data_IF_944841199001
#
_entry.id   IF_944841199001
#
_cell.length_a   1.000
_cell.length_b   1.000
_cell.length_c   1.000
_cell.angle_alpha   90.00
_cell.angle_beta   90.00
_cell.angle_gamma   90.00
#
_symmetry.space_group_name_H-M   'P 1'
#
loop_
_entity.id
_entity.type
_entity.pdbx_description
1 polymer ?
#
# COMPACT_ATOMS: atom_id res chain seq x y z
N UNK A 1 -10.68 -0.03 -20.11
CA UNK A 1 -10.85 -0.69 -21.24
C UNK A 1 -11.09 -2.60 -20.88
N UNK A 2 -11.83 -2.83 -22.08
CA UNK A 2 -12.47 -4.04 -21.77
C UNK A 2 -11.92 -4.72 -23.14
N UNK A 3 -12.49 -6.23 -23.44
CA UNK A 3 -12.74 -7.22 -24.28
C UNK A 3 -12.57 -6.42 -25.88
N UNK A 4 -13.65 -5.43 -26.01
CA UNK A 4 -13.97 -5.23 -27.46
C UNK A 4 -12.60 -3.73 -27.87
N UNK A 5 -12.09 -3.05 -27.21
CA UNK A 5 -10.93 -2.47 -27.08
C UNK A 5 -9.69 -3.19 -27.78
N UNK A 6 -9.79 -4.26 -26.63
CA UNK A 6 -8.19 -5.21 -26.50
C UNK A 6 -8.66 -5.90 -28.24
N UNK A 7 -9.55 -6.60 -28.56
CA UNK A 7 -9.90 -7.34 -29.90
C UNK A 7 -9.53 -5.88 -31.08
N UNK A 8 -9.83 -4.86 -30.95
CA UNK A 8 -9.56 -3.78 -31.65
C UNK A 8 -7.81 -3.41 -31.84
N UNK A 9 -7.14 -3.76 -30.67
CA UNK A 9 -5.46 -3.45 -30.52
C UNK A 9 -4.88 -4.79 -31.11
N UNK A 10 -5.43 -5.71 -31.01
CA UNK A 10 -4.62 -7.08 -31.53
C UNK A 10 -4.92 -7.17 -32.92
N UNK A 11 -5.00 -6.56 -33.65
CA UNK A 11 -5.16 -6.47 -35.13
C UNK A 11 -3.70 -5.39 -35.66
N UNK A 12 -3.02 -4.81 -34.56
CA UNK A 12 -1.87 -3.85 -34.55
C UNK A 12 -0.72 -4.51 -33.49
N UNK A 13 -0.59 -5.50 -33.34
CA UNK A 13 0.19 -5.94 -32.67
C UNK A 13 0.20 -7.50 -31.89
N UNK A 14 1.64 -8.49 -32.04
CA UNK A 14 1.53 -9.30 -31.87
C UNK A 14 1.16 -9.99 -30.17
N UNK A 15 1.25 -9.18 -29.55
CA UNK A 15 0.74 -9.55 -27.79
C UNK A 15 0.15 -8.49 -27.24
N UNK A 16 -0.69 -8.86 -26.55
CA UNK A 16 -1.75 -8.09 -25.36
C UNK A 16 -1.54 -8.38 -24.38
N UNK A 17 -0.87 -7.33 -23.40
CA UNK A 17 -0.81 -7.77 -22.28
C UNK A 17 -1.72 -6.86 -21.28
N UNK A 18 -2.52 -7.17 -19.97
CA UNK A 18 -3.37 -7.08 -19.55
C UNK A 18 -3.01 -6.86 -17.82
N UNK A 19 -3.27 -5.50 -17.58
CA UNK A 19 -3.28 -4.95 -16.14
C UNK A 19 -4.51 -5.33 -15.52
N UNK A 20 -5.04 -6.05 -14.49
CA UNK A 20 -6.59 -5.78 -14.34
C UNK A 20 -6.39 -5.77 -12.56
N UNK A 21 -7.51 -5.44 -11.64
CA UNK A 21 -7.79 -5.47 -10.46
C UNK A 21 -9.09 -5.91 -9.86
N UNK A 22 -9.90 -5.63 -11.10
CA UNK A 22 -11.06 -6.29 -10.22
C UNK A 22 -11.59 -7.95 -10.86
N UNK A 23 -11.40 -8.32 -11.82
CA UNK A 23 -11.64 -9.59 -12.57
C UNK A 23 -13.40 -9.29 -12.55
N UNK A 24 -14.02 -8.18 -13.38
CA UNK A 24 -15.45 -8.48 -13.17
C UNK A 24 -15.93 -7.97 -15.05
N UNK A 25 -14.67 -8.64 -15.74
CA UNK A 25 -14.71 -8.29 -17.10
C UNK A 25 -14.02 -9.63 -17.67
N UNK A 26 -14.62 -9.37 -19.12
CA UNK A 26 -13.24 -10.63 -20.16
C UNK A 26 -12.46 -9.28 -20.61
N UNK A 27 -11.33 -10.49 -21.24
CA UNK A 27 -10.38 -9.88 -21.63
C UNK A 27 -9.42 -10.94 -22.86
N UNK A 28 -9.46 -10.06 -23.56
CA UNK A 28 -8.84 -10.97 -25.21
C UNK A 28 -7.17 -10.46 -25.16
N UNK A 29 -6.48 -11.25 -24.14
CA UNK A 29 -5.39 -11.06 -24.08
C UNK A 29 -4.24 -11.87 -23.59
N UNK A 30 -2.50 -12.31 -24.21
CA UNK A 30 -1.62 -13.12 -23.93
C UNK A 30 -1.04 -13.23 -22.37
N UNK A 31 -1.49 -12.40 -21.57
CA UNK A 31 -1.03 -12.56 -20.34
C UNK A 31 -1.79 -11.17 -19.68
N UNK A 32 -1.93 -11.80 -18.63
CA UNK A 32 -2.93 -10.70 -17.55
C UNK A 32 -2.15 -10.78 -16.46
N UNK A 33 -1.89 -9.72 -15.67
CA UNK A 33 -1.04 -9.32 -14.52
C UNK A 33 -2.58 -8.81 -13.42
N UNK A 34 -2.63 -9.20 -12.52
CA UNK A 34 -3.08 -9.01 -11.06
C UNK A 34 -2.38 -8.95 -9.62
N UNK A 35 -1.69 -8.00 -9.87
CA UNK A 35 -1.13 -7.87 -8.36
C UNK A 35 -1.93 -7.49 -6.68
N UNK A 36 -3.14 -8.21 -6.74
CA UNK A 36 -3.60 -8.11 -5.32
C UNK A 36 -3.38 -9.08 -4.92
N UNK A 37 -3.66 -8.87 -2.90
CA UNK A 37 -3.37 -10.01 -2.79
C UNK A 37 -5.25 -10.85 -2.43
N UNK A 38 -5.10 -12.11 -2.23
CA UNK A 38 -6.05 -12.52 -2.34
C UNK A 38 -7.55 -12.83 -3.39
N UNK A 39 -6.78 -12.96 -4.36
CA UNK A 39 -6.83 -13.18 -5.61
C UNK A 39 -6.26 -14.31 -6.32
N UNK A 40 -7.14 -15.37 -6.91
CA UNK A 40 -6.51 -16.20 -7.49
C UNK A 40 -6.44 -16.49 -8.83
N UNK A 41 -6.09 -18.08 -9.68
CA UNK A 41 -6.15 -17.88 -11.12
C UNK A 41 -7.46 -18.20 -11.25
N UNK A 42 -8.11 -18.74 -10.69
CA UNK A 42 -9.63 -19.32 -10.85
C UNK A 42 -10.65 -18.10 -11.12
N UNK A 43 -10.33 -17.04 -10.92
CA UNK A 43 -11.58 -15.57 -10.63
C UNK A 43 -11.30 -15.45 -12.29
N UNK A 44 -10.21 -15.54 -12.84
CA UNK A 44 -10.15 -15.22 -14.42
C UNK A 44 -11.01 -16.60 -15.36
N UNK A 45 -10.59 -17.65 -15.02
CA UNK A 45 -11.01 -18.83 -15.78
C UNK A 45 -12.44 -18.43 -17.20
N UNK A 46 -13.30 -17.87 -16.63
CA UNK A 46 -14.18 -17.61 -17.65
C UNK A 46 -14.19 -15.64 -18.52
N UNK A 47 -13.10 -15.18 -17.97
CA UNK A 47 -12.82 -13.84 -18.23
C UNK A 47 -11.66 -13.30 -19.28
N UNK A 48 -10.93 -14.65 -19.34
CA UNK A 48 -9.68 -14.51 -20.12
C UNK A 48 -9.84 -16.43 -21.22
N UNK A 49 -9.00 -16.06 -21.95
CA UNK A 49 -8.39 -17.68 -22.99
C UNK A 49 -7.99 -18.47 -22.19
N UNK A 50 -8.08 -19.55 -22.47
CA UNK A 50 -7.54 -20.58 -21.28
C UNK A 50 -5.70 -20.63 -22.04
N UNK A 51 -5.30 -20.39 -22.72
CA UNK A 51 -3.93 -19.87 -23.70
C UNK A 51 -3.52 -19.03 -22.63
N UNK A 52 -4.19 -17.74 -22.30
CA UNK A 52 -3.58 -16.65 -21.28
C UNK A 52 -2.74 -17.11 -19.93
N UNK A 53 -1.71 -16.76 -20.04
CA UNK A 53 -1.15 -16.68 -18.63
C UNK A 53 -1.57 -15.54 -17.95
N UNK A 54 -1.60 -16.11 -16.74
CA UNK A 54 -2.00 -15.29 -15.33
C UNK A 54 -0.85 -15.62 -14.64
N UNK A 55 -0.87 -14.08 -14.19
CA UNK A 55 0.46 -13.72 -13.21
C UNK A 55 -0.56 -12.52 -12.14
N UNK A 56 -0.81 -13.74 -10.84
CA UNK A 56 -2.10 -13.23 -10.15
C UNK A 56 -1.51 -13.14 -8.60
N UNK A 57 -1.23 -12.27 -8.01
CA UNK A 57 -0.81 -11.88 -6.68
C UNK A 57 0.69 -10.73 -6.45
N UNK A 58 0.29 -10.63 -5.25
CA UNK A 58 1.58 -9.50 -5.06
C UNK A 58 3.55 -9.69 -5.23
N UNK A 59 3.33 -11.17 -5.47
CA UNK A 59 5.33 -11.53 -5.96
C UNK A 59 5.20 -11.01 -7.13
N UNK A 60 4.17 -10.71 -8.20
CA UNK A 60 4.44 -9.44 -9.21
C UNK A 60 3.65 -8.21 -9.40
N UNK A 61 3.99 -7.72 -7.78
CA UNK A 61 3.43 -6.10 -7.44
C UNK A 61 4.68 -5.31 -8.67
N UNK A 62 4.19 -4.37 -9.90
CA UNK A 62 5.15 -3.35 -9.88
C UNK A 62 5.78 -2.62 -9.29
N UNK A 63 6.91 -2.63 -8.74
CA UNK A 63 7.52 -1.82 -7.51
C UNK A 63 8.84 -1.21 -8.39
N UNK A 64 9.41 0.36 -8.31
CA UNK A 64 10.28 1.13 -8.44
C UNK A 64 11.37 0.28 -7.88
N UNK A 65 12.94 0.47 -8.53
CA UNK A 65 13.90 -0.48 -8.23
C UNK A 65 14.26 -0.24 -7.07
N UNK A 66 14.28 1.31 -6.58
CA UNK A 66 14.43 1.53 -5.18
C UNK A 66 13.70 0.81 -4.01
N UNK A 67 12.66 0.29 -3.92
CA UNK A 67 12.03 -0.80 -3.09
C UNK A 67 13.03 -1.88 -2.62
N UNK A 68 12.97 -2.75 -3.72
CA UNK A 68 14.26 -3.79 -3.77
C UNK A 68 15.54 -3.34 -3.32
N UNK A 69 16.30 -2.68 -3.95
CA UNK A 69 17.31 -2.21 -3.24
C UNK A 69 17.69 -1.56 -1.87
N UNK A 70 16.53 -1.10 -1.41
CA UNK A 70 16.55 -0.30 -0.19
C UNK A 70 15.81 -1.44 0.93
N UNK A 71 15.02 -2.67 0.54
CA UNK A 71 14.78 -3.84 1.47
C UNK A 71 15.77 -4.12 2.71
N UNK A 72 16.95 -4.71 2.50
CA UNK A 72 17.89 -5.28 3.13
C UNK A 72 18.16 -4.20 4.15
N UNK A 73 18.13 -2.94 4.09
CA UNK A 73 18.59 -2.04 4.92
C UNK A 73 17.65 -2.00 5.83
N UNK A 74 16.41 -1.55 5.34
CA UNK A 74 15.19 -1.07 6.02
C UNK A 74 14.63 -2.68 6.90
N UNK A 75 15.06 -3.18 6.47
CA UNK A 75 14.75 -4.73 7.63
C UNK A 75 15.77 -5.19 8.48
N UNK A 76 16.52 -4.78 8.38
CA UNK A 76 17.60 -4.88 9.32
C UNK A 76 17.22 -4.01 10.50
N UNK A 77 16.87 -2.31 9.96
CA UNK A 77 16.37 -1.10 10.63
C UNK A 77 14.99 -2.08 11.39
N UNK A 78 14.00 -2.67 11.28
CA UNK A 78 13.11 -3.23 11.94
C UNK A 78 12.89 -4.12 12.79
N UNK A 79 14.52 -4.94 12.99
CA UNK A 79 14.79 -5.70 14.12
C UNK A 79 14.62 -4.64 15.49
N UNK A 80 15.04 -3.74 15.51
CA UNK A 80 14.46 -2.78 16.73
C UNK A 80 13.12 -2.00 16.71
N UNK A 81 12.27 -2.88 17.24
CA UNK A 81 10.84 -2.41 17.32
C UNK A 81 10.24 -1.09 17.94
N UNK A 82 10.98 -0.16 17.93
CA UNK A 82 10.42 1.14 18.29
C UNK A 82 9.46 1.84 17.67
N UNK A 83 8.59 2.77 17.34
CA UNK A 83 8.40 3.62 16.53
C UNK A 83 9.06 4.90 17.23
N UNK A 84 9.64 5.70 16.48
CA UNK A 84 9.70 7.05 16.14
C UNK A 84 9.38 8.15 15.42
N UNK A 85 9.19 7.34 14.04
CA UNK A 85 8.49 8.14 13.23
C UNK A 85 7.48 7.46 12.63
N UNK A 86 5.99 7.80 12.54
CA UNK A 86 4.54 7.59 11.82
C UNK A 86 4.73 8.20 10.56
N UNK A 87 4.39 7.69 9.22
CA UNK A 87 4.30 7.90 7.68
C UNK A 87 3.00 8.18 7.46
N UNK A 88 2.37 9.28 7.10
CA UNK A 88 0.74 8.88 6.81
C UNK A 88 1.11 9.42 5.17
N UNK A 89 0.00 8.62 4.56
CA UNK A 89 -0.13 8.88 3.23
C UNK A 89 -1.46 8.19 2.44
N UNK A 90 -2.14 8.82 2.15
CA UNK A 90 -3.52 8.63 1.35
C UNK A 90 -3.40 8.57 -0.08
N UNK A 91 -2.40 8.44 -0.48
CA UNK A 91 -2.02 8.36 -2.07
C UNK A 91 -2.44 9.86 -2.61
N UNK A 92 -2.37 9.83 -4.03
CA UNK A 92 -1.91 10.75 -4.86
C UNK A 92 -3.06 12.17 -4.80
N UNK A 93 -4.10 12.46 -4.12
CA UNK A 93 -5.04 13.03 -4.43
C UNK A 93 -5.73 13.80 -2.87
N UNK A 94 -5.93 12.44 -2.23
CA UNK A 94 -6.68 12.66 -0.80
C UNK A 94 -7.83 13.33 -1.08
N UNK A 95 -9.17 13.57 -1.88
CA UNK A 95 -9.84 14.17 -2.08
C UNK A 95 -11.17 14.75 -0.63
N UNK A 96 -11.01 13.21 0.04
CA UNK A 96 -11.99 13.90 0.85
C UNK A 96 -11.33 14.03 2.19
N UNK A 97 -10.28 14.20 2.19
CA UNK A 97 -9.23 14.95 3.30
C UNK A 97 -9.13 13.71 3.95
N UNK A 98 -9.23 12.58 3.80
CA UNK A 98 -8.88 11.81 5.22
C UNK A 98 -7.52 12.02 5.87
N UNK A 99 -6.83 12.11 5.18
CA UNK A 99 -5.26 12.85 6.17
C UNK A 99 -5.51 13.98 6.65
N UNK A 100 -6.20 14.63 6.98
CA UNK A 100 -6.44 15.47 8.34
C UNK A 100 -7.50 15.01 9.30
N UNK A 101 -8.57 14.04 9.23
CA UNK A 101 -9.31 12.73 10.12
C UNK A 101 -7.96 11.78 10.39
N UNK A 102 -7.34 11.48 10.01
CA UNK A 102 -5.76 10.91 10.34
C UNK A 102 -5.61 11.13 11.63
N UNK A 103 -5.10 12.85 11.37
CA UNK A 103 -4.16 13.65 11.95
C UNK A 103 -5.31 13.69 13.58
N UNK A 104 -6.42 13.88 12.98
CA UNK A 104 -7.63 14.12 14.78
C UNK A 104 -7.64 12.85 15.36
N UNK A 105 -7.27 12.14 14.69
CA UNK A 105 -7.69 10.69 15.36
C UNK A 105 -6.23 10.04 16.03
N UNK A 106 -5.55 10.69 16.01
CA UNK A 106 -3.89 10.78 16.36
C UNK A 106 -4.35 11.82 18.00
N UNK A 107 -4.85 12.45 17.84
CA UNK A 107 -4.86 12.93 19.15
C UNK A 107 -5.56 12.93 20.68
N UNK A 108 -6.22 11.07 20.32
CA UNK A 108 -6.49 10.05 21.57
C UNK A 108 -5.65 9.11 21.83
N UNK A 109 -4.17 9.33 20.97
CA UNK A 109 -2.93 8.87 21.79
C UNK A 109 -2.69 9.34 22.96
N UNK A 110 -2.33 8.90 23.74
CA UNK A 110 -1.29 9.20 24.51
C UNK A 110 -0.51 10.63 24.77
N UNK A 111 -0.36 11.53 25.13
CA UNK A 111 0.24 12.36 24.53
C UNK A 111 1.94 12.98 24.70
N UNK A 112 2.18 11.50 26.06
CA UNK A 112 3.41 11.57 26.43
C UNK A 112 4.11 10.36 25.30
N UNK A 113 3.59 10.26 24.58
CA UNK A 113 4.10 9.40 23.63
C UNK A 113 5.11 9.78 22.66
N UNK A 114 6.25 9.91 22.69
CA UNK A 114 7.43 10.35 22.14
C UNK A 114 7.46 9.74 20.33
N UNK A 115 7.21 10.33 19.27
CA UNK A 115 7.31 10.22 17.98
C UNK A 115 6.94 11.22 16.74
N UNK A 116 7.52 11.70 15.76
CA UNK A 116 7.32 12.06 14.88
C UNK A 116 6.52 11.34 13.69
N UNK A 117 5.98 12.68 13.10
CA UNK A 117 4.80 12.65 12.19
C UNK A 117 5.05 12.96 10.67
N UNK A 118 5.20 12.35 9.43
CA UNK A 118 5.27 12.45 8.14
C UNK A 118 4.65 12.37 7.56
N UNK A 119 4.29 13.61 6.87
CA UNK A 119 2.61 13.38 5.91
C UNK A 119 3.12 13.58 4.75
N UNK A 120 2.88 12.60 3.87
CA UNK A 120 3.18 12.90 2.42
C UNK A 120 1.99 13.20 1.53
N UNK A 121 1.56 14.40 1.10
CA UNK A 121 0.82 14.65 0.21
C UNK A 121 1.14 14.39 -1.41
N UNK A 122 0.43 14.37 -1.90
CA UNK A 122 0.71 14.57 -3.58
C UNK A 122 0.45 15.81 -4.14
N UNK A 123 1.25 16.13 -5.41
CA UNK A 123 1.35 17.45 -6.03
C UNK A 123 -0.13 17.67 -6.62
N UNK A 124 -1.02 17.23 -6.41
CA UNK A 124 -2.53 17.65 -6.75
C UNK A 124 -3.71 17.89 -5.65
N UNK A 125 -3.11 17.89 -4.10
CA UNK A 125 -3.69 17.69 -2.86
C UNK A 125 -4.36 18.71 -2.92
N UNK A 126 -5.88 18.65 -2.37
CA UNK A 126 -6.46 20.02 -2.51
C UNK A 126 -6.85 20.09 -1.50
N UNK A 127 -6.64 19.61 0.23
CA UNK A 127 -6.35 19.76 1.36
C UNK A 127 -5.35 20.46 2.32
N UNK A 128 -4.12 21.09 1.51
CA UNK A 128 -2.92 20.92 2.27
C UNK A 128 -3.15 22.32 3.16
N UNK A 129 -3.59 23.35 3.31
CA UNK A 129 -3.99 24.31 4.23
C UNK A 129 -4.84 23.74 5.37
N UNK A 130 -5.72 22.75 5.14
CA UNK A 130 -7.12 22.09 6.35
C UNK A 130 -5.64 21.12 7.11
N UNK A 131 -4.94 20.19 6.21
CA UNK A 131 -4.03 19.70 6.89
C UNK A 131 -2.83 20.11 7.62
N UNK A 132 -1.97 21.39 7.36
CA UNK A 132 -1.36 22.12 7.98
C UNK A 132 -1.71 22.78 9.13
N UNK A 133 -3.07 23.02 8.95
CA UNK A 133 -3.91 23.47 10.33
C UNK A 133 -4.13 22.50 11.51
N UNK A 134 -4.54 21.61 10.99
CA UNK A 134 -4.67 20.20 11.81
C UNK A 134 -3.18 19.75 12.41
N UNK A 135 -2.58 19.67 11.55
CA UNK A 135 -0.74 19.70 12.16
C UNK A 135 -0.69 20.54 13.34
N UNK A 136 -0.86 21.56 13.16
CA UNK A 136 0.46 22.77 14.30
C UNK A 136 -0.75 22.45 15.35
N UNK A 137 -1.75 21.59 15.80
CA UNK A 137 -2.93 21.92 17.20
C UNK A 137 -1.96 20.11 17.83
N UNK A 138 -1.44 19.07 16.95
CA UNK A 138 -0.72 17.99 17.93
C UNK A 138 0.36 18.57 18.44
N UNK A 139 0.78 17.06 19.69
CA UNK A 139 1.72 17.78 20.44
C UNK A 139 3.17 17.27 20.01
N UNK A 140 2.76 16.92 19.20
CA UNK A 140 4.22 15.87 18.60
C UNK A 140 4.50 17.04 17.22
N UNK A 141 5.90 16.80 16.58
CA UNK A 141 6.14 17.49 15.12
C UNK A 141 5.48 16.52 14.62
N UNK A 142 5.29 17.08 13.29
CA UNK A 142 4.66 16.80 12.06
C UNK A 142 5.38 17.74 10.83
N UNK A 143 5.91 16.59 10.25
CA UNK A 143 6.55 17.30 8.48
C UNK A 143 5.72 17.30 7.37
N UNK A 144 4.98 18.30 6.38
CA UNK A 144 4.16 18.15 5.76
C UNK A 144 5.19 17.98 4.33
N UNK A 145 5.21 16.80 3.34
CA UNK A 145 5.76 16.96 2.35
C UNK A 145 4.93 16.45 1.57
N UNK A 146 5.13 17.20 0.31
CA UNK A 146 4.52 17.98 -1.09
C UNK A 146 4.98 16.90 -1.94
N UNK A 147 4.77 16.47 -3.04
CA UNK A 147 5.31 15.72 -4.00
C UNK A 147 6.90 14.93 -3.87
N UNK A 148 7.34 13.91 -3.12
CA UNK A 148 8.24 13.46 -3.13
C UNK A 148 8.27 12.52 -3.95
N UNK A 149 9.97 12.77 -4.22
CA UNK A 149 10.59 11.50 -5.62
C UNK A 149 10.73 10.37 -4.52
N UNK A 150 11.26 10.66 -3.30
CA UNK A 150 12.20 9.87 -2.48
C UNK A 150 10.99 8.55 -1.83
N UNK A 151 9.98 8.37 -2.37
CA UNK A 151 9.12 7.27 -1.36
C UNK A 151 9.50 6.06 -0.37
N UNK A 152 10.58 5.27 -1.19
CA UNK A 152 11.21 3.94 -0.71
C UNK A 152 12.28 4.33 0.47
N UNK A 153 13.11 5.86 0.53
CA UNK A 153 13.53 6.13 1.63
C UNK A 153 12.94 7.02 2.72
N UNK A 154 11.95 7.55 2.62
CA UNK A 154 10.94 7.92 3.47
C UNK A 154 9.86 6.36 4.12
N UNK A 155 9.80 5.76 3.38
CA UNK A 155 9.21 4.31 3.78
C UNK A 155 9.98 3.53 4.83
N UNK A 156 11.45 3.54 4.29
CA UNK A 156 12.78 2.86 5.10
C UNK A 156 13.10 3.47 6.54
N UNK A 157 12.84 4.95 6.39
CA UNK A 157 13.16 5.49 7.40
C UNK A 157 12.18 5.65 8.38
N UNK A 158 10.89 5.36 8.60
CA UNK A 158 9.39 5.01 9.11
C UNK A 158 9.19 3.72 10.12
N UNK A 159 8.93 3.82 10.88
CA UNK A 159 8.68 2.62 11.82
C UNK A 159 7.07 1.96 11.86
N UNK A 160 6.12 3.28 11.43
CA UNK A 160 4.47 2.24 11.21
C UNK A 160 4.19 3.82 9.91
N UNK A 161 3.29 2.80 9.14
CA UNK A 161 2.69 3.26 8.43
C UNK A 161 1.05 3.73 8.30
N UNK A 162 0.48 4.55 8.52
CA UNK A 162 -0.85 4.92 7.68
C UNK A 162 -1.08 5.58 6.74
N UNK A 163 -2.37 4.57 5.76
CA UNK A 163 -2.82 4.86 4.56
C UNK A 163 -3.83 3.87 3.47
N UNK A 164 -3.99 4.54 2.37
CA UNK A 164 -4.92 3.42 1.83
C UNK A 164 -4.09 2.50 1.26
N UNK A 165 -5.36 1.07 1.29
CA UNK A 165 -5.15 -0.04 1.26
C UNK A 165 -5.20 -0.09 -0.58
N UNK A 166 -4.53 0.34 -1.41
CA UNK A 166 -3.62 0.32 -2.73
C UNK A 166 -2.43 0.12 -2.88
N UNK A 167 -2.64 0.15 -3.89
CA UNK A 167 -0.52 -0.04 -4.73
C UNK A 167 0.56 0.02 -4.36
N UNK A 168 0.58 0.86 -2.65
CA UNK A 168 1.16 1.54 -2.11
C UNK A 168 1.43 0.47 -0.87
N UNK A 169 0.85 -0.58 -0.78
CA UNK A 169 0.65 -1.71 0.43
C UNK A 169 1.30 -2.82 -0.55
N UNK A 170 2.29 -2.64 -1.28
CA UNK A 170 2.96 -3.70 -1.80
C UNK A 170 4.52 -3.15 -1.85
N UNK A 171 4.37 -1.83 -1.73
CA UNK A 171 5.78 -0.83 -1.35
C UNK A 171 6.18 -1.38 0.26
N UNK A 172 5.18 -0.74 0.85
CA UNK A 172 5.15 -0.80 2.42
C UNK A 172 5.51 -2.41 2.78
N UNK A 173 5.22 -3.25 2.38
CA UNK A 173 5.33 -4.70 2.27
C UNK A 173 6.85 -5.30 1.98
N UNK A 174 7.30 -4.83 0.92
CA UNK A 174 8.54 -5.30 0.23
C UNK A 174 9.51 -4.13 1.08
N UNK A 175 9.40 -3.44 1.89
CA UNK A 175 10.17 -3.11 2.91
C UNK A 175 10.09 -3.16 4.08
N UNK A 176 8.87 -4.06 4.21
CA UNK A 176 8.38 -4.78 6.03
C UNK A 176 8.39 -3.77 6.89
N UNK A 177 7.46 -2.73 6.43
CA UNK A 177 6.80 -1.64 6.97
C UNK A 177 5.39 -1.75 7.44
N UNK A 178 5.76 -2.05 8.99
CA UNK A 178 4.12 -2.07 9.57
C UNK A 178 3.15 -1.01 8.87
N UNK A 179 2.20 -1.33 8.71
CA UNK A 179 1.03 -0.51 8.40
C UNK A 179 -0.37 -0.41 8.78
N UNK A 180 -0.84 0.58 9.39
CA UNK A 180 -2.57 0.87 10.11
C UNK A 180 -3.22 1.12 8.31
N UNK A 181 -4.34 0.23 7.70
CA UNK A 181 -4.25 0.44 6.30
C UNK A 181 -6.06 1.09 6.42
N UNK A 182 -6.42 1.84 5.61
CA UNK A 182 -7.57 2.62 4.71
C UNK A 182 -8.37 2.13 3.91
N UNK A 183 -9.36 1.59 3.70
CA UNK A 183 -10.35 1.20 3.14
C UNK A 183 -10.43 2.83 2.27
N UNK A 184 -10.39 3.20 0.74
CA UNK A 184 -10.73 4.31 0.60
C UNK A 184 -11.59 4.24 -0.69
N UNK A 185 -11.73 3.11 -1.15
CA UNK A 185 -12.67 2.41 -2.65
C UNK A 185 -12.29 1.25 -2.49
N UNK A 186 -13.77 0.36 -3.03
CA UNK A 186 -14.29 -0.51 -3.23
C UNK A 186 -13.03 -1.83 -3.64
N UNK A 187 -12.52 -1.38 -4.07
CA UNK A 187 -10.96 -2.35 -5.06
C UNK A 187 -9.98 -1.95 -4.19
N UNK A 188 -9.95 -1.45 -2.69
CA UNK A 188 -8.74 -1.50 -2.18
C UNK A 188 -9.13 -2.76 -0.54
N UNK A 189 -10.59 -3.33 -0.94
CA UNK A 189 -11.35 -4.05 0.19
C UNK A 189 -10.59 -5.13 0.28
N UNK A 190 -10.21 -5.88 -0.56
CA UNK A 190 -9.60 -7.27 -0.92
C UNK A 190 -8.04 -7.28 -0.11
N UNK A 191 -7.44 -6.11 -0.46
CA UNK A 191 -5.83 -6.23 -0.33
C UNK A 191 -6.27 -5.39 1.53
N UNK A 192 -6.93 -4.64 2.18
CA UNK A 192 -7.09 -4.69 3.52
C UNK A 192 -7.40 -6.07 4.48
N UNK A 193 -8.27 -6.35 3.90
CA UNK A 193 -8.69 -7.96 4.10
C UNK A 193 -7.74 -8.99 4.20
N UNK A 194 -7.17 -8.93 3.47
CA UNK A 194 -6.34 -10.22 2.90
C UNK A 194 -4.62 -9.91 3.93
N UNK A 195 -4.10 -8.27 3.89
CA UNK A 195 -3.12 -7.89 4.90
C UNK A 195 -3.68 -8.09 6.13
N UNK A 196 -4.52 -7.84 6.34
CA UNK A 196 -4.95 -7.83 7.78
C UNK A 196 -5.14 -9.48 8.67
N UNK A 197 -5.94 -10.09 7.54
CA UNK A 197 -5.85 -11.67 7.79
C UNK A 197 -4.48 -12.39 8.03
N UNK A 198 -3.74 -12.35 6.85
CA UNK A 198 -2.20 -12.48 7.57
C UNK A 198 -1.73 -11.64 8.46
N UNK A 199 -2.43 -10.56 9.15
CA UNK A 199 -1.59 -9.60 10.42
C UNK A 199 -0.40 -9.32 9.82
N UNK A 200 -0.04 -8.66 8.38
CA UNK A 200 1.13 -7.75 7.71
C UNK A 200 0.38 -6.62 7.84
N UNK A 201 -1.05 -6.04 8.42
CA UNK A 201 -1.77 -4.63 8.63
C UNK A 201 -2.70 -4.74 9.38
N UNK A 202 -2.90 -3.68 9.84
CA UNK A 202 -4.29 -3.47 10.73
C UNK A 202 -4.98 -2.69 10.05
N UNK A 203 -6.25 -2.69 9.66
CA UNK A 203 -7.67 -2.30 9.10
C UNK A 203 -8.20 -1.60 9.82
N UNK A 204 -8.61 0.05 10.21
CA UNK A 204 -8.79 0.89 10.88
C UNK A 204 -10.08 1.45 9.26
N UNK A 205 -11.46 1.46 10.45
CA UNK A 205 -12.87 1.72 8.87
C UNK A 205 -12.37 3.34 9.53
N UNK A 206 -13.05 3.76 8.61
CA UNK A 206 -13.21 5.03 8.49
C UNK A 206 -14.23 5.68 9.15
N UNK A 207 -15.32 4.88 9.33
CA UNK A 207 -16.16 5.93 10.16
C UNK A 207 -16.15 5.66 11.64
N UNK A 208 -15.14 5.14 12.15
CA UNK A 208 -14.38 5.17 13.38
C UNK A 208 -13.24 5.25 13.63
N UNK A 209 -12.74 6.05 12.68
CA UNK A 209 -10.93 6.64 12.46
C UNK A 209 -10.72 7.13 14.04
N UNK A 210 -11.33 8.42 13.88
CA UNK A 210 -11.15 9.16 15.09
C UNK A 210 -11.39 8.37 16.34
N UNK A 211 -12.14 7.51 17.05
CA UNK A 211 -12.15 6.52 18.04
C UNK A 211 -11.51 5.78 18.18
N UNK A 212 -11.03 4.86 17.40
CA UNK A 212 -10.32 3.51 17.22
C UNK A 212 -8.71 3.92 17.07
N UNK A 213 -8.09 4.86 16.00
CA UNK A 213 -6.33 5.30 15.73
C UNK A 213 -6.07 5.22 16.90
N UNK A 214 -6.02 5.90 17.74
CA UNK A 214 -5.31 6.32 18.77
C UNK A 214 -5.27 4.88 19.98
N UNK A 215 -6.31 4.37 20.37
CA UNK A 215 -6.31 2.96 20.45
C UNK A 215 -5.07 1.84 20.00
N UNK A 216 -5.46 1.60 19.05
CA UNK A 216 -4.41 0.95 17.75
C UNK A 216 -2.94 2.09 17.93
N UNK A 217 -2.73 2.84 17.99
CA UNK A 217 -1.22 2.84 17.71
C UNK A 217 -0.68 2.80 19.26
N UNK A 218 -1.55 3.40 20.77
CA UNK A 218 -0.91 2.88 21.89
C UNK A 218 -0.41 1.37 22.12
N UNK A 219 -1.53 1.02 21.68
CA UNK A 219 -1.23 -0.81 21.69
C UNK A 219 0.22 -1.10 21.03
N UNK A 220 0.58 -0.62 19.78
CA UNK A 220 2.32 -0.66 19.25
C UNK A 220 2.97 -0.57 20.38
N UNK A 221 2.90 0.75 20.69
CA UNK A 221 3.34 0.88 22.22
C UNK A 221 3.84 0.36 23.43
N UNK A 222 2.66 -0.16 24.06
CA UNK A 222 2.65 -1.42 24.62
C UNK A 222 2.90 -2.57 24.49
N UNK A 223 3.48 -3.35 23.02
CA UNK A 223 3.39 -4.61 22.58
C UNK A 223 4.72 -4.41 21.41
N UNK A 224 5.72 -3.96 21.86
CA UNK A 224 6.70 -3.99 20.62
C UNK A 224 6.48 -5.17 19.89
N UNK A 225 6.58 -6.26 20.42
CA UNK A 225 6.78 -7.95 19.95
C UNK A 225 5.50 -8.04 18.39
N UNK A 226 4.72 -7.12 18.63
CA UNK A 226 3.73 -7.07 17.69
C UNK A 226 4.07 -5.90 16.76
N UNK A 227 4.83 -5.10 16.49
CA UNK A 227 5.31 -4.10 15.65
C UNK A 227 6.43 -5.42 14.25
N UNK A 228 6.96 -6.24 15.62
CA UNK A 228 8.02 -7.16 14.79
C UNK A 228 7.35 -8.03 14.12
N UNK A 229 6.16 -8.70 14.73
CA UNK A 229 5.52 -9.57 14.18
C UNK A 229 5.11 -9.37 12.68
N UNK A 230 4.36 -7.87 12.60
CA UNK A 230 3.69 -7.51 12.02
C UNK A 230 4.75 -6.89 10.51
N UNK A 231 5.84 -6.36 10.98
CA UNK A 231 6.75 -6.54 9.65
C UNK A 231 7.54 -7.27 9.37
N UNK A 232 7.88 -8.87 9.81
CA UNK A 232 8.32 -9.97 9.15
C UNK A 232 6.77 -10.54 8.38
N UNK A 233 5.71 -10.43 8.85
CA UNK A 233 4.28 -10.89 7.57
C UNK A 233 4.31 -10.09 7.20
N UNK A 234 4.50 -8.73 6.95
CA UNK A 234 4.54 -7.43 5.52
C UNK A 234 5.21 -8.04 4.61
N UNK A 235 6.70 -8.39 5.29
CA UNK A 235 8.34 -8.94 4.16
C UNK A 235 7.92 -10.21 3.47
N UNK A 236 7.03 -10.67 4.40
CA UNK A 236 6.66 -12.05 3.37
C UNK A 236 5.71 -11.82 2.35
N UNK A 237 4.82 -10.88 2.07
CA UNK A 237 4.13 -10.84 1.22
C UNK A 237 4.87 -10.66 -0.41
N UNK A 238 5.61 -9.33 -0.58
CA UNK A 238 6.34 -9.62 -1.59
C UNK A 238 8.03 -8.98 -2.00
N UNK A 239 9.04 -9.60 -2.34
CA UNK A 239 10.29 -9.44 -2.31
C UNK A 239 10.84 -7.78 -3.24
N UNK A 240 9.61 -7.48 -3.84
CA UNK A 240 9.82 -6.55 -4.83
C UNK A 240 10.89 -7.09 -5.90
N UNK A 241 10.79 -8.23 -6.65
CA UNK A 241 11.09 -8.61 -7.86
C UNK A 241 9.79 -9.07 -8.73
N UNK A 242 9.02 -8.06 -8.55
CA UNK A 242 7.83 -8.75 -9.57
C UNK A 242 7.80 -8.31 -10.57
N UNK A 243 8.25 -7.15 -11.04
CA UNK A 243 9.22 -6.39 -12.34
C UNK A 243 9.76 -7.09 -12.86
N UNK A 244 10.63 -7.91 -12.56
CA UNK A 244 11.46 -9.10 -13.16
C UNK A 244 10.99 -9.97 -13.75
N UNK A 245 9.85 -10.66 -12.82
CA UNK A 245 9.54 -11.40 -13.11
C UNK A 245 8.17 -11.54 -13.98
N UNK A 246 7.53 -10.20 -13.99
CA UNK A 246 6.67 -10.07 -15.04
C UNK A 246 7.37 -9.94 -16.85
N UNK A 247 8.53 -9.00 -16.56
CA UNK A 247 9.16 -8.95 -17.53
C UNK A 247 9.93 -10.27 -18.25
N UNK A 248 10.19 -11.03 -17.49
CA UNK A 248 10.40 -12.23 -18.15
C UNK A 248 9.79 -13.52 -18.76
N UNK A 249 7.65 -13.60 -18.08
CA UNK A 249 7.26 -13.99 -18.77
C UNK A 249 6.79 -13.07 -20.20
N UNK A 250 7.01 -12.02 -19.85
CA UNK A 250 6.83 -10.84 -21.66
C UNK A 250 7.11 -11.21 -22.70
N UNK A 251 8.60 -11.59 -22.26
CA UNK A 251 10.18 -12.20 -22.94
C UNK A 251 9.54 -13.72 -23.67
N UNK A 252 9.03 -14.25 -22.63
CA UNK A 252 8.51 -15.81 -23.36
C UNK A 252 7.36 -16.13 -24.06
N UNK A 253 6.65 -14.80 -24.43
CA UNK A 253 5.14 -14.40 -25.37
C UNK A 253 5.98 -14.72 -26.64
#
# INVERSE_FOLDING_TARGET
>A
LDKSWEVLIRQRCNFVVVIDDLADRSHDCDLLLDQNYSREKADYDLLVNDTCSRLIGPKFALLREEFPLMRPISLRRRADARIKTILISMGGGDKDNVTSRVLQGLRSCDPNLDFEIKVVLGALALNIESVKRVASSLPWSVSILVNVTNMAELMMESDLAIGAAGGTSWERCCLGLPAITLVLAENQRLISEGLSGKGAAFTCDLNNLELNLGSLINRFFTDPDLLKTMSRKAAGITKGDGVNRVADEIMCL
#
